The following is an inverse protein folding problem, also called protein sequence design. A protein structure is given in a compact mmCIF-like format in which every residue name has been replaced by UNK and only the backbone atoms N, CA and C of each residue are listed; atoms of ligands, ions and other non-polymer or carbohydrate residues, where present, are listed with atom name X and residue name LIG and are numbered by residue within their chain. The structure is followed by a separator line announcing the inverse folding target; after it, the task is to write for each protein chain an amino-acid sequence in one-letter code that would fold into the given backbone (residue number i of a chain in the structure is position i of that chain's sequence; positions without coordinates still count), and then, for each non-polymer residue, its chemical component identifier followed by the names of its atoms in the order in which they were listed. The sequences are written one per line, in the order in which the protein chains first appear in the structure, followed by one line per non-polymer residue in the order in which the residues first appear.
data_IF_077921052760
#
_entry.id   IF_077921052760
#
_cell.length_a   1.000
_cell.length_b   1.000
_cell.length_c   1.000
_cell.angle_alpha   90.00
_cell.angle_beta   90.00
_cell.angle_gamma   90.00
#
_symmetry.space_group_name_H-M   'P 1'
#
loop_
_entity.id
_entity.type
_entity.pdbx_description
1 polymer ?
#
# COMPACT_ATOMS: atom_id res chain seq x y z
N UNK A 1 -5.06 4.36 16.29
CA UNK A 1 -6.20 3.54 17.32
C UNK A 1 -5.76 1.83 16.68
N UNK A 2 -5.59 0.79 17.74
CA UNK A 2 -5.46 -0.23 17.37
C UNK A 2 -6.40 -1.49 18.14
N UNK A 3 -6.63 -2.16 17.66
CA UNK A 3 -7.67 -3.36 18.02
C UNK A 3 -6.72 -4.85 17.94
N UNK A 4 -7.26 -5.50 18.84
CA UNK A 4 -7.12 -6.93 19.40
C UNK A 4 -7.78 -7.59 19.37
N UNK A 5 -8.16 -8.74 18.54
CA UNK A 5 -9.49 -9.49 18.14
C UNK A 5 -9.28 -10.80 18.80
N UNK A 6 -9.89 -11.72 20.04
CA UNK A 6 -9.07 -13.06 20.41
C UNK A 6 -10.79 -13.39 20.28
N UNK A 7 -10.18 -15.10 19.66
CA UNK A 7 -11.28 -16.05 19.32
C UNK A 7 -10.82 -17.02 19.98
N UNK A 8 -12.09 -17.48 21.31
CA UNK A 8 -11.60 -19.19 21.56
C UNK A 8 -12.88 -19.32 20.92
N UNK A 9 -12.61 -21.04 20.16
CA UNK A 9 -12.91 -21.84 19.71
C UNK A 9 -12.98 -23.52 20.38
N UNK A 10 -12.79 -23.07 21.69
CA UNK A 10 -13.08 -24.42 22.31
C UNK A 10 -14.64 -24.38 22.61
N UNK A 11 -15.32 -25.66 23.31
CA UNK A 11 -16.55 -25.48 24.08
C UNK A 11 -16.25 -25.26 25.12
N UNK A 12 -14.98 -24.91 26.25
CA UNK A 12 -14.99 -24.30 27.18
C UNK A 12 -14.35 -22.99 27.69
N UNK A 13 -14.80 -22.36 28.61
CA UNK A 13 -14.49 -21.20 28.89
C UNK A 13 -12.62 -21.46 29.36
N UNK A 14 -12.04 -20.42 28.86
CA UNK A 14 -10.84 -20.00 29.18
C UNK A 14 -10.21 -19.09 29.51
N UNK A 15 -8.65 -18.90 30.28
CA UNK A 15 -8.11 -17.85 30.55
C UNK A 15 -6.92 -17.80 29.77
N UNK A 16 -6.46 -16.80 28.94
CA UNK A 16 -5.81 -16.74 27.89
C UNK A 16 -4.61 -15.74 28.28
N UNK A 17 -3.01 -16.06 28.23
CA UNK A 17 -2.13 -14.89 28.16
C UNK A 17 -2.15 -14.37 26.37
N UNK A 18 -2.35 -13.13 26.36
CA UNK A 18 -2.07 -12.66 24.92
C UNK A 18 -0.82 -11.91 24.62
N UNK A 19 0.20 -12.77 24.34
CA UNK A 19 1.04 -11.85 24.41
C UNK A 19 1.38 -11.05 22.66
N UNK A 20 1.68 -9.66 22.89
CA UNK A 20 1.67 -9.00 22.00
C UNK A 20 3.49 -8.73 21.68
N UNK A 21 3.65 -9.18 20.49
CA UNK A 21 5.20 -9.37 20.25
C UNK A 21 5.94 -7.81 19.89
N UNK A 22 7.01 -8.36 20.69
CA UNK A 22 8.01 -6.59 20.30
C UNK A 22 8.22 -5.96 19.04
N UNK A 23 8.42 -7.33 17.65
CA UNK A 23 7.99 -6.37 16.57
C UNK A 23 6.73 -5.68 16.20
N UNK A 24 5.65 -6.21 16.89
CA UNK A 24 4.49 -5.83 16.31
C UNK A 24 4.62 -4.20 16.98
N UNK A 25 5.31 -3.60 18.01
CA UNK A 25 5.24 -2.12 18.58
C UNK A 25 6.14 -1.64 17.25
N UNK A 26 7.06 -2.15 16.91
CA UNK A 26 8.27 -1.46 15.95
C UNK A 26 7.77 -1.50 14.65
N UNK A 27 6.57 -2.26 14.18
CA UNK A 27 6.00 -2.44 13.11
C UNK A 27 4.61 -1.48 13.24
N UNK A 28 4.47 -1.01 14.09
CA UNK A 28 2.85 -0.09 14.67
C UNK A 28 3.76 1.31 14.86
N UNK A 29 5.09 1.35 15.35
CA UNK A 29 4.87 2.16 15.80
C UNK A 29 4.04 2.81 17.13
N UNK A 30 4.73 1.62 17.96
CA UNK A 30 3.51 2.00 19.54
C UNK A 30 4.26 1.92 20.40
N UNK A 31 4.22 3.21 20.91
CA UNK A 31 5.18 3.25 22.20
C UNK A 31 4.28 3.13 23.46
N UNK A 32 5.72 2.08 24.18
CA UNK A 32 5.52 1.67 25.25
C UNK A 32 4.59 2.55 26.20
N UNK A 33 3.58 2.29 26.83
CA UNK A 33 2.96 3.21 27.45
C UNK A 33 1.56 2.61 28.43
N UNK A 34 0.77 3.52 29.45
CA UNK A 34 -0.63 2.99 29.92
C UNK A 34 -1.01 3.41 29.15
N UNK A 35 -2.31 2.77 28.52
CA UNK A 35 -3.14 2.92 27.72
C UNK A 35 -4.48 2.45 28.25
N UNK A 36 -6.08 3.19 28.05
CA UNK A 36 -7.29 2.97 28.01
C UNK A 36 -7.60 1.60 27.10
N UNK A 37 -7.85 0.72 27.54
CA UNK A 37 -8.18 -0.20 26.60
C UNK A 37 -9.78 -0.55 27.04
N UNK A 38 -10.86 -0.17 25.74
CA UNK A 38 -12.21 -0.50 25.32
C UNK A 38 -12.40 -1.81 25.34
N UNK A 39 -13.06 -2.67 26.01
CA UNK A 39 -13.86 -4.42 25.35
C UNK A 39 -15.09 -3.67 24.67
N UNK A 40 -15.21 -3.85 23.47
CA UNK A 40 -16.34 -3.30 22.43
C UNK A 40 -17.59 -3.58 22.73
N UNK A 41 -17.76 -5.29 23.00
CA UNK A 41 -19.09 -5.80 23.84
C UNK A 41 -19.69 -5.39 24.56
N UNK A 42 -18.82 -5.56 25.85
CA UNK A 42 -19.47 -5.20 27.41
C UNK A 42 -19.22 -3.09 27.82
N UNK A 43 -18.60 -2.89 26.80
CA UNK A 43 -18.11 -1.45 26.96
C UNK A 43 -17.49 -1.30 28.56
N UNK A 44 -17.01 -2.11 28.60
CA UNK A 44 -15.67 -2.38 30.35
C UNK A 44 -14.71 -1.91 29.82
N UNK A 45 -13.77 -0.65 30.21
CA UNK A 45 -12.58 0.23 30.20
C UNK A 45 -11.66 -0.62 31.44
N UNK A 46 -10.46 -1.00 30.78
CA UNK A 46 -9.45 -0.74 31.98
C UNK A 46 -7.88 -0.25 31.37
N UNK A 47 -7.03 0.13 32.62
CA UNK A 47 -5.69 1.07 32.46
C UNK A 47 -4.82 -0.33 31.92
N UNK A 48 -4.11 -0.44 30.71
CA UNK A 48 -3.10 -1.53 30.75
C UNK A 48 -1.79 -0.86 30.33
N UNK A 49 -0.90 -1.22 30.55
CA UNK A 49 0.28 -1.17 30.60
C UNK A 49 0.63 -2.15 29.55
N UNK A 50 1.00 -0.94 27.95
CA UNK A 50 1.19 -2.02 26.84
C UNK A 50 2.86 -2.08 26.66
N UNK A 51 3.66 -3.26 26.75
CA UNK A 51 5.28 -3.35 26.63
C UNK A 51 5.37 -3.86 25.84
N UNK A 52 6.24 -4.35 24.77
CA UNK A 52 6.95 -5.27 24.03
C UNK A 52 6.98 -7.03 24.76
N UNK A 53 6.34 -8.15 24.05
CA UNK A 53 6.80 -9.10 24.57
C UNK A 53 5.82 -9.39 25.99
N UNK A 54 4.61 -7.81 26.30
CA UNK A 54 3.85 -7.99 27.73
C UNK A 54 2.94 -9.25 27.08
N UNK A 55 2.46 -9.63 28.57
CA UNK A 55 1.28 -10.70 28.54
C UNK A 55 -0.10 -9.75 29.13
N UNK A 56 -0.91 -9.97 28.31
CA UNK A 56 -1.88 -9.62 28.55
C UNK A 56 -3.64 -10.46 28.73
N UNK A 57 -3.90 -10.91 29.87
CA UNK A 57 -4.70 -11.81 30.51
C UNK A 57 -5.50 -11.05 29.32
N UNK A 58 -6.67 -12.48 29.37
CA UNK A 58 -7.85 -12.27 29.00
C UNK A 58 -8.73 -13.45 29.29
N UNK A 59 -9.87 -13.57 30.21
CA UNK A 59 -10.45 -14.32 30.44
C UNK A 59 -11.75 -14.26 28.67
N UNK A 60 -12.18 -15.86 28.66
CA UNK A 60 -12.96 -15.99 27.19
C UNK A 60 -14.30 -16.83 27.87
N UNK A 61 -15.06 -16.84 27.44
CA UNK A 61 -15.99 -17.13 27.45
C UNK A 61 -16.22 -18.41 26.16
N UNK A 62 -16.91 -19.76 26.56
CA UNK A 62 -16.93 -20.86 25.14
C UNK A 62 -17.33 -20.71 23.99
N UNK A 63 -16.63 -20.84 23.07
CA UNK A 63 -17.54 -20.22 21.51
C UNK A 63 -17.49 -18.99 21.51
N UNK A 64 -16.62 -17.76 22.69
CA UNK A 64 -16.39 -16.37 22.61
C UNK A 64 -15.84 -15.48 21.56
N UNK A 65 -15.72 -14.23 21.94
CA UNK A 65 -14.94 -13.77 20.96
C UNK A 65 -14.77 -12.01 21.89
N UNK A 66 -13.69 -11.59 21.62
CA UNK A 66 -13.40 -10.22 22.72
C UNK A 66 -12.41 -9.36 21.21
N UNK A 67 -13.21 -8.05 21.69
CA UNK A 67 -12.71 -6.67 20.59
C UNK A 67 -12.12 -5.72 21.47
N UNK A 68 -10.60 -5.58 21.86
CA UNK A 68 -10.45 -4.51 22.59
C UNK A 68 -9.97 -3.51 21.51
N UNK A 69 -10.15 -2.25 21.80
CA UNK A 69 -9.83 -0.93 21.18
C UNK A 69 -8.96 -0.29 22.04
N UNK A 70 -7.72 -0.24 21.49
CA UNK A 70 -6.78 1.03 22.23
C UNK A 70 -6.38 1.83 21.77
N UNK A 71 -6.41 3.28 22.39
CA UNK A 71 -6.08 4.62 22.13
C UNK A 71 -4.30 4.51 22.10
N UNK A 72 -3.17 4.13 20.96
CA UNK A 72 -2.28 4.16 21.25
C UNK A 72 -1.50 5.32 20.96
N UNK A 73 -0.93 6.56 21.73
CA UNK A 73 0.34 6.97 20.86
C UNK A 73 1.28 6.14 19.80
N UNK A 74 1.48 7.01 18.52
CA UNK A 74 2.20 6.40 17.61
C UNK A 74 3.12 7.31 18.05
N UNK A 75 4.84 6.63 18.32
CA UNK A 75 5.85 7.12 18.42
C UNK A 75 5.96 7.64 16.87
N UNK A 76 6.51 9.18 16.47
CA UNK A 76 6.89 9.79 15.41
C UNK A 76 8.20 9.04 15.41
N UNK A 77 8.47 7.86 14.99
CA UNK A 77 9.87 7.40 14.90
C UNK A 77 10.07 8.84 13.87
N UNK A 78 11.88 8.82 14.13
CA UNK A 78 12.25 9.54 12.80
C UNK A 78 12.93 8.48 11.96
N UNK A 79 12.09 7.39 11.55
CA UNK A 79 12.42 6.65 10.01
C UNK A 79 12.62 8.05 8.88
N UNK A 80 13.90 8.80 8.85
CA UNK A 80 14.23 9.17 7.93
C UNK A 80 13.48 8.12 6.39
N UNK A 81 12.51 8.19 6.64
CA UNK A 81 11.97 8.25 5.02
C UNK A 81 12.69 9.74 4.23
N UNK A 82 14.02 8.73 3.84
CA UNK A 82 14.26 10.25 2.33
C UNK A 82 12.98 11.13 2.36
N UNK A 83 13.10 12.18 2.81
CA UNK A 83 11.96 13.18 2.60
C UNK A 83 11.82 13.42 1.56
N UNK A 84 10.31 13.20 0.51
CA UNK A 84 10.24 13.20 -0.28
C UNK A 84 9.60 14.91 -0.59
N UNK A 85 10.63 15.65 -0.66
CA UNK A 85 10.03 17.13 -0.62
C UNK A 85 9.38 17.67 -1.72
N UNK A 86 8.66 16.73 -2.29
CA UNK A 86 7.66 17.13 -3.02
C UNK A 86 6.60 16.90 -2.92
N UNK A 87 5.31 17.40 -2.86
CA UNK A 87 4.12 17.14 -2.61
C UNK A 87 3.54 16.18 -3.16
N UNK A 88 3.08 15.05 -2.63
CA UNK A 88 2.52 13.56 -2.81
C UNK A 88 0.78 13.84 -3.08
N UNK A 89 1.12 13.45 -4.40
CA UNK A 89 -0.93 13.24 -5.09
C UNK A 89 -0.73 12.16 -5.28
N UNK A 90 -1.68 11.54 -4.04
CA UNK A 90 -1.93 10.21 -4.30
C UNK A 90 -3.03 9.48 -5.69
N UNK A 91 -4.19 10.20 -6.01
CA UNK A 91 -4.52 9.88 -7.14
C UNK A 91 -3.36 9.60 -8.35
N UNK A 92 -2.55 10.65 -8.73
CA UNK A 92 -1.64 10.27 -9.66
C UNK A 92 -0.69 9.09 -9.36
N UNK A 93 -0.10 8.99 -8.67
CA UNK A 93 0.71 7.93 -7.79
C UNK A 93 0.11 6.54 -8.49
N UNK A 94 -1.55 6.13 -7.55
CA UNK A 94 -2.03 5.32 -7.63
C UNK A 94 -2.17 5.08 -9.47
N UNK A 95 -2.68 6.02 -9.86
CA UNK A 95 -2.58 6.21 -11.88
C UNK A 95 -1.07 5.67 -12.81
N UNK A 96 -0.13 6.28 -12.07
CA UNK A 96 1.27 5.90 -12.36
C UNK A 96 1.61 4.26 -12.06
N UNK A 97 0.79 3.45 -10.74
CA UNK A 97 1.01 2.25 -10.93
C UNK A 97 0.11 1.19 -11.99
N UNK A 98 -1.12 1.88 -12.28
CA UNK A 98 -1.85 1.47 -13.10
C UNK A 98 -1.29 1.48 -14.77
N UNK A 99 -0.74 3.12 -14.97
CA UNK A 99 -0.48 2.74 -15.65
C UNK A 99 0.87 1.82 -16.36
N UNK A 100 1.88 1.85 -15.46
CA UNK A 100 3.07 0.80 -15.33
C UNK A 100 2.70 -0.41 -16.06
N UNK A 101 1.67 -1.34 -14.80
CA UNK A 101 1.25 -2.58 -15.62
C UNK A 101 0.44 -2.25 -16.56
N UNK A 102 -0.37 -1.52 -17.16
CA UNK A 102 -0.99 -1.47 -18.46
C UNK A 102 -0.10 -1.42 -19.40
N UNK A 103 1.30 -0.66 -19.39
CA UNK A 103 2.28 -1.00 -20.72
C UNK A 103 3.12 -2.25 -20.53
N UNK A 104 3.44 -2.73 -19.34
CA UNK A 104 3.53 -4.07 -19.04
C UNK A 104 2.78 -4.73 -20.26
N UNK A 105 1.28 -4.97 -20.12
CA UNK A 105 0.29 -5.62 -20.47
C UNK A 105 0.40 -5.91 -22.33
N UNK A 106 -0.01 -4.49 -22.76
CA UNK A 106 0.11 -3.69 -23.51
C UNK A 106 1.15 -3.84 -24.58
N UNK A 107 2.24 -3.28 -24.33
CA UNK A 107 3.64 -3.59 -25.15
C UNK A 107 4.76 -4.77 -24.56
N UNK A 108 4.55 -5.42 -23.46
CA UNK A 108 5.73 -6.42 -23.33
C UNK A 108 6.80 -5.61 -22.48
N UNK A 109 6.81 -4.70 -22.62
CA UNK A 109 7.98 -3.54 -21.92
C UNK A 109 7.91 -4.02 -20.24
N UNK A 110 9.33 -3.30 -19.92
CA UNK A 110 9.95 -3.50 -18.19
C UNK A 110 8.57 -2.11 -18.18
N UNK A 111 8.70 -2.44 -16.50
CA UNK A 111 7.83 -1.03 -15.84
C UNK A 111 8.89 0.20 -15.86
N UNK A 112 8.32 1.33 -15.89
CA UNK A 112 9.13 2.49 -15.82
C UNK A 112 10.18 2.89 -15.48
N UNK A 113 11.26 2.84 -15.26
CA UNK A 113 12.26 3.12 -14.13
C UNK A 113 12.35 5.11 -14.05
N UNK A 114 11.67 5.76 -14.96
CA UNK A 114 11.92 7.16 -14.89
C UNK A 114 10.54 7.73 -14.76
N UNK A 115 9.60 7.90 -13.26
CA UNK A 115 8.99 8.23 -13.31
C UNK A 115 8.65 9.93 -12.40
N UNK A 116 7.95 10.83 -13.30
CA UNK A 116 7.74 12.18 -12.63
C UNK A 116 6.41 12.81 -12.02
N UNK A 117 6.21 12.47 -10.84
CA UNK A 117 4.16 12.52 -10.47
C UNK A 117 4.25 13.77 -9.81
N UNK A 118 3.44 14.55 -10.74
CA UNK A 118 2.98 15.77 -9.76
C UNK A 118 1.28 16.33 -10.20
N UNK A 119 0.66 16.97 -9.45
CA UNK A 119 -0.59 17.16 -9.03
C UNK A 119 -1.22 17.53 -10.26
N UNK A 120 -0.32 18.41 -10.83
CA UNK A 120 -0.81 19.49 -12.75
C UNK A 120 -0.36 18.33 -13.80
N UNK A 121 0.43 17.71 -13.71
CA UNK A 121 1.08 16.94 -15.03
C UNK A 121 2.28 15.83 -14.46
N UNK A 122 1.72 14.80 -14.86
CA UNK A 122 2.95 13.76 -14.42
C UNK A 122 3.39 13.09 -15.81
N UNK A 123 4.95 12.54 -15.92
CA UNK A 123 5.63 12.16 -16.98
C UNK A 123 6.20 10.67 -16.40
N UNK A 124 5.90 9.31 -17.61
CA UNK A 124 6.53 8.57 -17.04
C UNK A 124 7.02 8.20 -18.70
N UNK A 125 8.61 7.28 -18.60
CA UNK A 125 9.17 6.92 -19.43
C UNK A 125 9.52 5.10 -19.98
N UNK A 126 8.99 4.71 -21.06
CA UNK A 126 9.10 3.02 -20.86
C UNK A 126 9.89 3.09 -22.18
N UNK A 127 10.32 1.62 -22.40
CA UNK A 127 11.62 1.34 -23.61
C UNK A 127 10.34 0.44 -23.85
N UNK A 128 10.04 0.59 -25.21
CA UNK A 128 8.83 -0.27 -25.94
C UNK A 128 9.51 -0.54 -27.58
N UNK A 129 9.19 -1.36 -28.37
CA UNK A 129 10.02 -1.34 -29.64
C UNK A 129 9.47 -1.43 -30.30
N UNK A 130 8.42 -0.02 -30.49
CA UNK A 130 8.19 0.87 -31.36
C UNK A 130 7.60 1.83 -31.13
N UNK A 131 7.18 2.75 -31.73
CA UNK A 131 6.29 3.78 -31.34
C UNK A 131 5.13 4.08 -31.69
N UNK A 132 3.97 4.14 -30.79
CA UNK A 132 2.63 3.80 -30.38
C UNK A 132 1.80 4.78 -31.57
N UNK A 133 1.01 3.90 -32.30
CA UNK A 133 -0.05 4.57 -33.31
C UNK A 133 -1.10 5.43 -32.39
N UNK A 134 -1.62 5.91 -33.41
CA UNK A 134 -2.87 6.67 -32.62
C UNK A 134 -3.54 6.05 -31.78
N UNK A 135 -4.17 4.85 -32.18
CA UNK A 135 -4.73 3.81 -31.86
C UNK A 135 -4.70 3.12 -30.74
N UNK A 136 -3.38 2.99 -30.68
CA UNK A 136 -2.66 2.70 -28.99
C UNK A 136 -2.79 3.57 -27.98
N UNK A 137 -2.51 4.83 -28.58
CA UNK A 137 -2.04 5.80 -27.39
C UNK A 137 -3.68 6.41 -27.00
N UNK A 138 -4.61 5.86 -28.26
CA UNK A 138 -6.28 6.09 -27.30
C UNK A 138 -6.63 4.56 -26.85
N UNK A 139 -5.93 3.28 -27.15
CA UNK A 139 -6.47 2.80 -25.65
C UNK A 139 -5.66 2.72 -24.56
N UNK A 140 -4.75 3.38 -24.68
CA UNK A 140 -4.05 3.36 -23.21
C UNK A 140 -5.05 4.15 -22.75
N UNK A 141 -5.10 5.32 -22.89
CA UNK A 141 -6.27 6.29 -22.08
C UNK A 141 -7.84 5.60 -21.59
N UNK A 142 -8.20 4.94 -23.02
CA UNK A 142 -9.54 4.20 -22.44
C UNK A 142 -9.10 2.95 -21.32
N UNK A 143 -8.69 2.63 -21.33
CA UNK A 143 -8.32 1.49 -20.64
C UNK A 143 -7.81 2.23 -19.22
N UNK A 144 -6.96 2.70 -19.32
CA UNK A 144 -6.75 3.50 -17.79
C UNK A 144 -7.97 4.10 -17.04
N UNK A 145 -8.89 4.58 -18.19
CA UNK A 145 -10.52 5.04 -17.34
C UNK A 145 -11.36 4.14 -17.28
N UNK A 146 -11.31 2.67 -17.58
CA UNK A 146 -11.91 1.33 -18.01
C UNK A 146 -11.46 0.82 -16.42
N UNK A 147 -10.30 0.65 -15.73
CA UNK A 147 -9.19 0.55 -14.92
C UNK A 147 -9.91 0.84 -13.48
N UNK A 148 -9.44 2.78 -13.54
CA UNK A 148 -10.42 3.27 -12.84
C UNK A 148 -11.93 3.37 -12.44
N UNK A 149 -12.51 2.42 -13.10
CA UNK A 149 -14.37 2.69 -12.97
C UNK A 149 -14.55 1.54 -12.83
N UNK A 150 -14.00 0.39 -12.72
CA UNK A 150 -13.78 -1.12 -11.76
C UNK A 150 -13.57 -0.58 -10.27
N UNK A 151 -13.49 0.47 -9.79
CA UNK A 151 -13.65 0.75 -8.07
C UNK A 151 -12.35 -0.74 -7.55
N UNK A 152 -11.71 -0.99 -7.91
CA UNK A 152 -10.87 -2.08 -7.63
C UNK A 152 -9.96 -1.22 -6.20
N UNK A 153 -10.02 -2.18 -5.04
CA UNK A 153 -9.36 -1.88 -4.02
C UNK A 153 -7.90 -1.69 -3.55
N UNK A 154 -7.41 -0.69 -3.04
CA UNK A 154 -6.18 -0.09 -2.54
C UNK A 154 -5.30 -0.81 -1.28
N UNK A 155 -4.88 -1.81 -1.55
CA UNK A 155 -4.34 -2.48 -0.34
C UNK A 155 -2.61 -2.46 0.24
N UNK A 156 -2.51 -2.69 1.43
CA UNK A 156 -1.35 -3.06 1.37
C UNK A 156 -0.71 -4.02 2.22
N UNK A 157 0.40 -5.09 1.74
CA UNK A 157 0.58 -5.98 2.24
C UNK A 157 2.18 -5.78 2.58
N UNK A 158 2.58 -6.17 4.14
CA UNK A 158 4.25 -6.18 4.49
C UNK A 158 4.89 -7.77 4.69
N UNK A 159 5.75 -7.61 4.01
CA UNK A 159 6.24 -8.99 3.64
C UNK A 159 7.69 -9.14 3.93
N UNK A 160 8.12 -9.82 4.55
CA UNK A 160 9.78 -10.07 4.45
C UNK A 160 10.34 -10.73 3.06
N UNK A 161 11.92 -10.29 2.74
CA UNK A 161 12.45 -10.23 1.48
C UNK A 161 12.37 -11.88 1.38
N UNK A 162 12.45 -12.53 2.41
CA UNK A 162 12.47 -14.26 1.80
C UNK A 162 11.15 -14.67 1.57
N UNK A 163 10.07 -14.04 2.00
CA UNK A 163 8.81 -14.15 1.73
C UNK A 163 8.25 -13.82 0.38
N UNK A 164 8.63 -12.67 -0.34
CA UNK A 164 8.06 -12.22 -1.08
C UNK A 164 7.62 -13.04 -2.31
N UNK A 165 6.15 -12.77 -3.07
CA UNK A 165 5.77 -13.73 -4.00
C UNK A 165 6.46 -13.54 -5.31
N UNK A 166 6.20 -14.42 -6.12
CA UNK A 166 7.41 -14.78 -7.27
C UNK A 166 7.19 -13.95 -8.47
N UNK A 167 6.03 -13.31 -8.44
CA UNK A 167 5.47 -12.42 -9.14
C UNK A 167 5.51 -10.82 -9.06
N UNK A 168 6.77 -10.68 -8.19
CA UNK A 168 6.73 -8.90 -7.19
C UNK A 168 8.51 -9.09 -7.87
N UNK A 169 8.77 -7.92 -8.95
CA UNK A 169 10.02 -7.98 -9.05
C UNK A 169 10.53 -6.92 -7.89
N UNK A 170 11.56 -7.31 -7.75
CA UNK A 170 12.76 -6.21 -6.45
C UNK A 170 13.37 -6.04 -7.87
N UNK A 171 13.86 -5.76 -8.63
CA UNK A 171 15.51 -4.84 -9.21
C UNK A 171 14.65 -3.34 -9.24
N UNK A 172 14.03 -2.66 -8.92
CA UNK A 172 13.71 -1.55 -8.28
C UNK A 172 13.70 -0.89 -6.89
N UNK A 173 14.37 -1.83 -6.21
CA UNK A 173 14.23 -1.83 -4.49
C UNK A 173 16.04 -1.34 -4.49
N UNK A 174 16.63 0.02 -3.13
CA UNK A 174 17.43 0.31 -3.36
C UNK A 174 17.84 -0.53 -2.26
N UNK A 175 19.15 -0.57 -2.74
CA UNK A 175 20.43 -1.58 -1.85
C UNK A 175 20.06 -1.69 -0.09
N UNK A 176 19.83 -0.40 0.20
CA UNK A 176 19.67 -0.24 1.53
C UNK A 176 17.87 -0.44 1.83
N UNK A 177 17.28 -0.85 1.10
CA UNK A 177 15.56 -1.13 1.28
C UNK A 177 15.43 -1.72 2.68
N UNK A 178 14.69 -1.73 3.83
CA UNK A 178 14.33 -2.14 4.83
C UNK A 178 14.29 -4.26 4.74
N UNK A 179 14.51 -4.81 5.19
CA UNK A 179 14.48 -6.12 5.28
C UNK A 179 12.27 -6.69 5.20
N UNK A 180 11.62 -5.55 5.69
CA UNK A 180 10.29 -5.97 5.44
C UNK A 180 10.04 -4.47 4.36
N UNK A 181 9.17 -5.24 3.84
CA UNK A 181 8.75 -4.59 2.22
C UNK A 181 7.26 -3.94 2.44
N UNK A 182 7.03 -3.11 2.36
CA UNK A 182 5.60 -3.07 1.99
C UNK A 182 5.05 -3.10 0.39
N UNK A 183 4.35 -4.23 0.00
CA UNK A 183 3.36 -4.39 -1.08
C UNK A 183 2.27 -3.42 -1.14
N UNK A 184 2.04 -2.81 -2.22
CA UNK A 184 0.61 -1.99 -2.78
C UNK A 184 0.33 -2.81 -3.67
N UNK A 185 -0.62 -3.58 -3.53
CA UNK A 185 -2.01 -3.94 -4.60
C UNK A 185 -3.06 -3.75 -4.62
N UNK A 186 -3.08 -3.60 -5.57
CA UNK A 186 -4.45 -3.00 -6.77
C UNK A 186 -5.69 -3.72 -7.46
N UNK A 187 -6.16 -4.75 -6.43
CA UNK A 187 -7.07 -5.49 -6.81
C UNK A 187 -6.14 -6.77 -7.19
N UNK A 188 -6.89 -7.42 -8.60
CA UNK A 188 -5.81 -8.59 -8.89
C UNK A 188 -4.93 -8.24 -9.95
N UNK A 189 -5.03 -6.63 -10.47
CA UNK A 189 -4.21 -5.76 -11.62
C UNK A 189 -2.93 -5.31 -11.46
N UNK A 190 -2.77 -5.06 -10.36
CA UNK A 190 -1.21 -4.82 -9.95
C UNK A 190 -0.48 -5.14 -8.54
N UNK A 191 0.46 -5.42 -8.39
CA UNK A 191 1.41 -5.57 -6.89
C UNK A 191 2.92 -5.38 -7.36
N UNK A 192 3.39 -4.32 -6.47
CA UNK A 192 5.00 -3.89 -6.31
C UNK A 192 5.11 -3.20 -5.30
N UNK A 193 5.93 -3.36 -4.81
CA UNK A 193 6.94 -2.35 -3.79
C UNK A 193 6.80 -1.58 -3.78
N UNK A 194 6.11 -0.35 -2.47
CA UNK A 194 6.15 0.93 -2.44
C UNK A 194 5.82 1.50 -1.33
N UNK A 195 6.66 2.89 -1.19
CA UNK A 195 6.08 3.46 0.49
C UNK A 195 5.67 4.64 0.39
N UNK A 196 5.20 4.82 -1.13
CA UNK A 196 4.57 6.36 -1.07
C UNK A 196 3.08 6.27 -0.72
N UNK A 197 2.07 7.48 -1.33
CA UNK A 197 0.79 7.24 -0.48
C UNK A 197 -0.40 7.05 -1.47
N UNK A 198 -1.05 6.61 -1.33
CA UNK A 198 -2.15 6.14 -2.16
C UNK A 198 -3.86 6.57 -2.15
N UNK A 199 -4.58 6.77 -3.22
CA UNK A 199 -5.47 6.22 -2.51
C UNK A 199 -6.54 5.34 -2.15
N UNK A 200 -7.56 5.16 -1.42
CA UNK A 200 -8.02 3.89 -0.94
C UNK A 200 -9.07 2.86 -2.38
N UNK A 201 -9.06 3.82 -3.24
CA UNK A 201 -9.74 2.45 -4.16
C UNK A 201 -9.23 3.15 -5.39
N UNK A 202 -9.42 2.56 -7.12
CA UNK A 202 -9.06 3.09 -8.19
C UNK A 202 -10.38 4.38 -8.59
N UNK A 203 -11.54 4.10 -8.04
CA UNK A 203 -12.41 5.36 -8.40
C UNK A 203 -12.33 6.40 -7.56
N UNK A 204 -11.09 6.86 -6.47
CA UNK A 204 -10.95 7.95 -6.24
C UNK A 204 -9.37 8.43 -6.77
N UNK A 205 -9.35 7.91 -7.98
CA UNK A 205 -8.24 8.37 -8.64
C UNK A 205 -8.66 9.95 -9.63
N UNK A 206 -10.13 9.77 -9.95
CA UNK A 206 -10.65 10.82 -10.73
C UNK A 206 -10.08 10.26 -12.31
N UNK A 207 -10.79 11.34 -13.94
CA UNK A 207 -10.02 10.88 -15.09
C UNK A 207 -9.19 10.93 -15.55
N UNK A 208 -8.27 10.00 -15.86
CA UNK A 208 -6.97 10.34 -16.81
C UNK A 208 -7.34 10.61 -17.62
N UNK A 209 -6.42 11.26 -18.45
CA UNK A 209 -6.06 11.94 -19.46
C UNK A 209 -4.73 12.06 -19.72
N UNK A 210 -4.56 11.42 -21.20
CA UNK A 210 -3.11 11.46 -21.67
C UNK A 210 -3.17 12.75 -22.93
N UNK A 211 -2.06 13.58 -22.06
CA UNK A 211 -1.47 15.07 -22.70
C UNK A 211 -0.61 14.78 -23.59
N UNK A 212 -0.18 13.56 -24.78
CA UNK A 212 0.41 13.38 -25.04
C UNK A 212 1.67 12.51 -25.03
N UNK A 213 2.23 11.95 -26.04
CA UNK A 213 3.68 10.89 -25.86
C UNK A 213 4.83 11.72 -26.87
N UNK A 214 6.18 11.07 -26.41
CA UNK A 214 7.19 11.45 -27.10
C UNK A 214 7.74 10.19 -27.77
N UNK A 215 8.65 10.17 -28.73
CA UNK A 215 9.30 9.08 -29.03
C UNK A 215 10.43 9.33 -29.48
N UNK A 216 11.51 8.48 -28.77
CA UNK A 216 12.97 8.62 -29.42
C UNK A 216 13.29 7.48 -29.88
N UNK A 217 13.83 7.51 -30.89
CA UNK A 217 14.27 6.47 -31.99
C UNK A 217 14.90 5.47 -31.68
N UNK A 218 16.21 6.67 -31.45
CA UNK A 218 17.50 5.86 -31.02
C UNK A 218 17.38 4.89 -29.45
N UNK A 219 16.59 5.90 -28.74
CA UNK A 219 16.64 4.96 -27.14
C UNK A 219 15.25 3.90 -27.78
N UNK A 220 14.97 3.59 -27.88
CA UNK A 220 13.57 3.19 -28.29
C UNK A 220 12.33 3.42 -26.83
N UNK A 221 12.48 4.86 -26.53
CA UNK A 221 11.98 5.36 -25.30
C UNK A 221 10.78 6.23 -26.13
N UNK A 222 9.52 5.97 -24.73
CA UNK A 222 8.41 6.31 -25.04
C UNK A 222 8.49 6.99 -24.03
N UNK A 223 8.09 8.50 -24.17
CA UNK A 223 7.73 9.38 -22.81
C UNK A 223 5.99 9.17 -23.32
N UNK A 224 5.03 9.19 -21.74
CA UNK A 224 3.86 9.62 -21.65
C UNK A 224 3.40 10.65 -20.75
N UNK A 225 2.47 11.44 -21.22
CA UNK A 225 2.52 12.53 -20.53
C UNK A 225 1.25 12.47 -19.70
N UNK A 226 0.94 12.82 -18.43
CA UNK A 226 -1.11 12.63 -18.51
C UNK A 226 -1.32 13.61 -16.59
N UNK A 227 -2.33 13.89 -16.82
CA UNK A 227 -2.91 14.57 -15.69
C UNK A 227 -4.04 14.18 -15.10
N UNK A 228 -4.71 13.98 -13.89
CA UNK A 228 -5.81 13.41 -13.13
C UNK A 228 -6.58 14.63 -13.20
N UNK A 229 -7.73 14.65 -13.09
CA UNK A 229 -8.73 15.56 -13.27
C UNK A 229 -9.74 15.00 -12.19
N UNK A 230 -10.12 15.47 -11.21
CA UNK A 230 -11.18 15.32 -10.30
C UNK A 230 -12.16 16.17 -10.57
#
# INVERSE_FOLDING_TARGET
EAMLIVLNFAQEARQLQVCIPGHAFDFFHIAEEEVLVTELFSGGKKKVELKKDGVFPISMDANGVRIYKFNVKMEESDIILNEHHKEEFPPAHTAEHLLNQLMVRLFGCERSRNAHIERKKSKMTFVVDHKPTRQEEKEIETEMNRLIELDMPVTYEFVDRDHIPANVKLDRLPDDASETLRLVRIGDYDVCPCIGKHVRSTAQIGKFVLLGTNWDEHAHSLRIRFKIVQ
#
